data_IF_257014278861
#
_entry.id   IF_257014278861
#
_cell.length_a   1.000
_cell.length_b   1.000
_cell.length_c   1.000
_cell.angle_alpha   90.00
_cell.angle_beta   90.00
_cell.angle_gamma   90.00
#
_symmetry.space_group_name_H-M   'P 1'
#
loop_
_entity.id
_entity.type
_entity.pdbx_description
1 polymer ?
#
# COMPACT_ATOMS: atom_id res chain seq x y z
N UNK A 1 -0.23 31.19 -48.29
CA UNK A 1 0.36 31.74 -47.68
C UNK A 1 -0.34 32.17 -46.66
N UNK A 2 -0.91 32.09 -45.31
CA UNK A 2 -1.56 32.01 -44.38
C UNK A 2 -1.42 33.18 -43.29
N UNK A 3 -1.52 34.30 -43.45
CA UNK A 3 -2.06 35.75 -43.04
C UNK A 3 -2.40 35.72 -41.37
N UNK A 4 -3.36 35.24 -41.25
CA UNK A 4 -3.99 34.91 -39.77
C UNK A 4 -3.21 34.76 -38.58
N UNK A 5 -2.71 33.36 -39.02
CA UNK A 5 -1.52 32.93 -37.68
C UNK A 5 -0.25 33.52 -37.17
N UNK A 6 0.60 34.72 -38.20
CA UNK A 6 0.93 35.60 -37.81
C UNK A 6 0.41 36.82 -37.16
N UNK A 7 -0.64 36.89 -37.08
CA UNK A 7 -0.87 38.26 -36.26
C UNK A 7 -1.68 37.78 -35.23
N UNK A 8 -1.67 36.56 -34.26
CA UNK A 8 -1.94 35.47 -32.98
C UNK A 8 -3.55 35.27 -33.23
N UNK A 9 -4.70 35.28 -34.70
CA UNK A 9 -5.77 35.21 -34.69
C UNK A 9 -5.76 33.59 -35.06
N UNK A 10 -5.30 32.56 -34.07
CA UNK A 10 -5.68 31.49 -34.17
C UNK A 10 -7.16 30.99 -34.62
N UNK A 11 -7.94 31.25 -33.64
CA UNK A 11 -9.29 30.80 -34.04
C UNK A 11 -9.61 31.04 -35.02
N UNK A 12 -9.78 31.93 -35.68
CA UNK A 12 -10.27 32.26 -37.42
C UNK A 12 -9.56 31.76 -38.35
N UNK A 13 -8.40 31.65 -38.01
CA UNK A 13 -7.18 30.92 -38.92
C UNK A 13 -7.58 29.95 -39.14
N UNK A 14 -7.54 28.81 -37.70
CA UNK A 14 -8.03 27.08 -37.74
C UNK A 14 -10.05 27.26 -38.45
N UNK A 15 -10.67 28.03 -38.15
CA UNK A 15 -11.97 27.90 -38.89
C UNK A 15 -11.74 28.06 -40.29
N UNK A 16 -11.05 29.01 -40.82
CA UNK A 16 -11.04 29.01 -41.98
C UNK A 16 -10.39 28.32 -42.95
N UNK A 17 -9.25 27.56 -42.27
CA UNK A 17 -8.22 26.40 -43.27
C UNK A 17 -9.56 25.41 -43.13
N UNK A 18 -10.08 25.23 -42.16
CA UNK A 18 -11.28 23.40 -41.86
C UNK A 18 -12.14 23.81 -42.69
N UNK A 19 -12.71 25.21 -43.36
CA UNK A 19 -13.54 25.30 -44.40
C UNK A 19 -12.81 24.82 -45.56
N UNK A 20 -11.89 26.10 -45.86
CA UNK A 20 -11.24 25.52 -47.48
C UNK A 20 -10.66 23.76 -47.43
N UNK A 21 -10.12 23.21 -46.59
CA UNK A 21 -10.37 21.83 -46.86
C UNK A 21 -11.15 20.89 -47.40
N UNK A 22 -12.30 21.14 -45.96
CA UNK A 22 -13.78 20.67 -46.50
C UNK A 22 -14.31 20.86 -47.87
N UNK A 23 -13.94 22.27 -48.64
CA UNK A 23 -14.36 22.23 -50.02
C UNK A 23 -13.36 21.64 -51.08
N UNK A 24 -12.24 21.46 -50.75
CA UNK A 24 -11.54 20.83 -51.77
C UNK A 24 -11.99 19.60 -51.55
N UNK A 25 -12.16 19.35 -50.48
CA UNK A 25 -12.52 17.28 -50.40
C UNK A 25 -13.72 16.87 -51.47
N UNK A 26 -14.83 18.12 -50.98
CA UNK A 26 -16.03 17.73 -51.56
C UNK A 26 -15.86 18.11 -53.77
N UNK A 27 -14.68 18.46 -54.02
CA UNK A 27 -14.34 18.66 -55.59
C UNK A 27 -13.85 17.72 -56.15
N UNK A 28 -12.89 16.68 -54.70
CA UNK A 28 -12.51 15.65 -55.87
C UNK A 28 -13.23 14.54 -55.39
N UNK A 29 -14.50 14.59 -55.64
CA UNK A 29 -15.26 13.38 -55.07
C UNK A 29 -16.22 13.11 -56.56
N UNK A 30 -15.65 13.66 -57.48
CA UNK A 30 -16.23 13.38 -58.55
C UNK A 30 -15.61 12.44 -59.38
N UNK A 31 -15.12 11.59 -59.42
CA UNK A 31 -14.88 10.47 -60.56
C UNK A 31 -15.36 8.65 -59.69
N UNK A 32 -15.91 7.94 -60.00
CA UNK A 32 -15.82 6.34 -59.40
C UNK A 32 -14.68 5.72 -59.78
N UNK A 33 -13.45 6.00 -58.61
CA UNK A 33 -12.44 5.40 -58.87
C UNK A 33 -12.60 4.32 -57.61
N UNK A 34 -12.40 2.65 -57.99
CA UNK A 34 -12.57 1.61 -57.35
C UNK A 34 -11.41 1.96 -56.08
N UNK A 35 -11.80 2.00 -54.73
CA UNK A 35 -10.92 1.80 -53.45
C UNK A 35 -11.69 0.68 -53.13
N UNK A 36 -10.48 -0.44 -53.28
CA UNK A 36 -11.13 -1.70 -52.36
C UNK A 36 -10.16 -1.44 -50.95
N UNK A 37 -10.80 -0.48 -50.10
CA UNK A 37 -10.42 -0.57 -48.73
C UNK A 37 -9.93 -2.07 -48.39
N UNK A 38 -8.98 -2.14 -47.48
CA UNK A 38 -8.94 -3.69 -47.11
C UNK A 38 -10.02 -3.11 -45.92
N UNK A 39 -10.99 -4.51 -45.89
CA UNK A 39 -12.09 -4.59 -44.21
C UNK A 39 -10.98 -4.95 -43.42
N UNK A 40 -10.34 -4.17 -42.99
CA UNK A 40 -9.88 -4.67 -41.60
C UNK A 40 -11.12 -4.82 -40.40
N UNK A 41 -11.07 -5.89 -40.25
CA UNK A 41 -12.00 -7.42 -39.73
C UNK A 41 -11.45 -6.30 -38.16
N UNK A 42 -12.18 -5.61 -37.49
CA UNK A 42 -12.40 -5.00 -36.04
C UNK A 42 -12.97 -6.27 -35.23
N UNK A 43 -12.17 -6.74 -34.91
CA UNK A 43 -12.81 -8.52 -33.69
C UNK A 43 -13.41 -7.21 -32.30
N UNK A 44 -14.66 -6.89 -32.75
CA UNK A 44 -15.48 -6.43 -31.33
C UNK A 44 -15.19 -7.38 -30.11
N UNK A 45 -15.01 -8.54 -30.33
CA UNK A 45 -15.48 -9.61 -29.36
C UNK A 45 -14.53 -9.99 -28.67
N UNK A 46 -13.38 -8.40 -28.43
CA UNK A 46 -11.81 -8.94 -27.38
C UNK A 46 -12.31 -8.03 -25.96
N UNK A 47 -12.86 -6.59 -26.30
CA UNK A 47 -13.09 -5.92 -25.29
C UNK A 47 -14.18 -6.37 -23.88
N UNK A 48 -14.92 -6.92 -24.10
CA UNK A 48 -15.93 -6.92 -23.38
C UNK A 48 -15.65 -8.49 -22.20
N UNK A 49 -14.98 -9.71 -22.94
CA UNK A 49 -14.53 -10.92 -22.12
C UNK A 49 -13.27 -10.30 -21.42
N UNK A 50 -12.34 -9.33 -21.74
CA UNK A 50 -11.59 -8.91 -20.73
C UNK A 50 -11.70 -7.91 -19.63
N UNK A 51 -13.10 -7.53 -19.77
CA UNK A 51 -13.09 -6.51 -18.72
C UNK A 51 -14.13 -7.28 -17.67
N UNK A 52 -14.59 -8.24 -18.28
CA UNK A 52 -15.20 -9.39 -17.21
C UNK A 52 -14.82 -9.98 -16.47
N UNK A 53 -13.38 -10.88 -17.46
CA UNK A 53 -12.30 -11.51 -15.93
C UNK A 53 -11.71 -10.77 -15.31
N UNK A 54 -11.39 -9.48 -15.37
CA UNK A 54 -10.74 -8.39 -14.35
C UNK A 54 -11.91 -8.23 -13.72
N UNK A 55 -13.38 -8.14 -13.66
CA UNK A 55 -14.11 -7.30 -13.07
C UNK A 55 -14.59 -8.77 -12.07
N UNK A 56 -13.97 -10.02 -12.44
CA UNK A 56 -13.92 -11.05 -11.60
C UNK A 56 -13.07 -11.49 -10.76
N UNK A 57 -12.42 -11.29 -11.24
CA UNK A 57 -10.83 -11.28 -10.52
C UNK A 57 -10.61 -10.34 -8.89
N UNK A 58 -10.96 -9.15 -9.28
CA UNK A 58 -10.99 -7.93 -8.93
C UNK A 58 -12.37 -8.09 -7.40
N UNK A 59 -13.37 -8.85 -7.82
CA UNK A 59 -14.03 -9.50 -6.59
C UNK A 59 -14.20 -10.34 -6.00
N UNK A 60 -13.62 -11.11 -6.78
CA UNK A 60 -12.87 -12.27 -6.18
C UNK A 60 -11.79 -11.67 -4.90
N UNK A 61 -10.77 -10.88 -5.38
CA UNK A 61 -9.69 -10.47 -4.18
C UNK A 61 -10.45 -9.49 -3.16
N UNK A 62 -11.48 -8.30 -3.56
CA UNK A 62 -11.94 -7.50 -2.76
C UNK A 62 -12.89 -8.70 -1.77
N UNK A 63 -13.22 -9.99 -2.22
CA UNK A 63 -14.24 -10.38 -1.25
C UNK A 63 -13.40 -11.38 -0.25
N UNK A 64 -12.44 -12.02 -0.58
CA UNK A 64 -11.06 -12.61 0.00
C UNK A 64 -10.61 -11.42 0.91
N UNK A 65 -10.06 -10.59 0.72
CA UNK A 65 -9.67 -8.91 1.63
C UNK A 65 -11.06 -8.91 3.12
N UNK A 66 -12.01 -8.58 2.62
CA UNK A 66 -13.29 -8.37 3.53
C UNK A 66 -13.68 -9.76 4.13
N UNK A 67 -13.44 -10.85 3.66
CA UNK A 67 -13.30 -11.76 5.05
C UNK A 67 -12.41 -12.21 5.74
N UNK A 68 -10.93 -12.07 5.41
CA UNK A 68 -9.78 -12.14 5.89
C UNK A 68 -10.15 -10.81 7.30
N UNK A 69 -10.39 -9.28 6.55
CA UNK A 69 -10.72 -8.65 8.24
C UNK A 69 -11.66 -9.02 9.06
N UNK A 70 -13.04 -9.81 8.12
CA UNK A 70 -14.37 -9.17 9.40
C UNK A 70 -13.58 -10.83 10.06
N UNK A 71 -13.57 -12.05 9.51
CA UNK A 71 -12.46 -13.27 10.31
C UNK A 71 -11.65 -12.71 11.22
N UNK A 72 -10.97 -11.64 11.23
CA UNK A 72 -9.67 -11.16 11.99
C UNK A 72 -10.36 -10.25 13.07
N UNK A 73 -11.47 -9.64 12.94
CA UNK A 73 -12.10 -9.30 13.60
C UNK A 73 -12.67 -9.62 14.94
N UNK A 74 -14.13 -10.89 14.01
CA UNK A 74 -14.67 -11.57 14.71
C UNK A 74 -13.61 -12.51 15.59
N UNK A 75 -12.41 -13.24 15.16
CA UNK A 75 -11.11 -13.78 15.79
C UNK A 75 -11.18 -13.31 17.73
N UNK A 76 -10.92 -11.71 17.28
CA UNK A 76 -10.60 -10.90 18.18
C UNK A 76 -11.49 -10.97 19.29
N UNK A 77 -12.96 -10.29 18.66
CA UNK A 77 -14.26 -9.89 19.44
C UNK A 77 -14.58 -11.74 20.20
N UNK A 78 -14.28 -12.85 20.28
CA UNK A 78 -14.88 -13.78 20.53
C UNK A 78 -14.72 -13.72 21.91
N UNK A 79 -15.52 -14.44 22.79
CA UNK A 79 -15.31 -14.59 24.58
C UNK A 79 -14.58 -15.64 24.53
N UNK A 80 -13.70 -15.41 25.73
CA UNK A 80 -12.67 -16.16 26.32
C UNK A 80 -12.74 -16.70 27.27
N UNK A 81 -12.12 -17.62 28.13
CA UNK A 81 -12.18 -18.63 29.14
C UNK A 81 -10.76 -17.97 29.77
N UNK A 82 -11.64 -17.86 31.15
CA UNK A 82 -10.48 -17.53 32.08
C UNK A 82 -9.72 -18.69 32.68
N UNK A 83 -8.49 -18.25 32.92
CA UNK A 83 -7.35 -19.67 32.79
C UNK A 83 -7.53 -19.89 34.53
N UNK A 84 -8.28 -19.00 35.15
CA UNK A 84 -8.30 -19.20 36.56
C UNK A 84 -9.56 -20.05 36.57
N UNK A 85 -10.90 -19.68 36.49
CA UNK A 85 -12.20 -20.55 37.19
C UNK A 85 -12.56 -21.21 35.52
N UNK A 86 -12.06 -21.27 34.67
CA UNK A 86 -12.79 -21.26 32.66
C UNK A 86 -14.14 -20.98 32.93
N UNK A 87 -14.50 -19.95 33.19
CA UNK A 87 -15.77 -18.88 33.45
C UNK A 87 -15.33 -18.17 32.07
N UNK A 88 -16.37 -17.61 30.95
CA UNK A 88 -16.28 -16.42 30.26
C UNK A 88 -16.16 -15.45 30.90
N UNK A 89 -14.76 -14.55 29.66
CA UNK A 89 -14.49 -13.34 29.89
C UNK A 89 -14.88 -12.57 29.28
N UNK A 90 -15.32 -11.10 29.51
CA UNK A 90 -15.89 -9.76 28.90
C UNK A 90 -14.78 -8.96 28.22
N UNK A 91 -14.83 -8.87 27.43
CA UNK A 91 -14.19 -7.64 26.34
C UNK A 91 -14.21 -5.89 27.21
N UNK A 92 -13.86 -5.83 28.11
CA UNK A 92 -13.84 -4.08 28.13
C UNK A 92 -13.55 -3.28 27.10
N UNK A 93 -14.45 -1.88 27.12
CA UNK A 93 -14.46 -0.64 26.19
C UNK A 93 -13.08 -0.23 26.73
N UNK A 94 -13.09 0.74 25.27
CA UNK A 94 -11.90 1.78 25.72
C UNK A 94 -11.94 2.34 27.06
N UNK A 95 -12.75 2.81 27.25
CA UNK A 95 -13.03 3.56 28.48
C UNK A 95 -12.70 2.82 30.12
N UNK A 96 -13.17 1.75 29.67
CA UNK A 96 -12.98 0.78 30.94
C UNK A 96 -11.99 0.07 31.11
N UNK A 97 -10.93 -0.14 30.02
CA UNK A 97 -9.74 -0.57 29.67
C UNK A 97 -8.40 0.20 30.38
N UNK A 98 -8.53 1.23 30.24
CA UNK A 98 -8.26 2.14 30.61
C UNK A 98 -6.86 1.94 32.01
N UNK A 99 -7.74 1.78 33.21
CA UNK A 99 -7.41 1.77 34.44
C UNK A 99 -6.10 0.92 34.18
N UNK A 100 -6.02 -0.52 33.06
CA UNK A 100 -5.96 -1.27 33.77
C UNK A 100 -4.30 -1.72 32.85
N UNK A 101 -4.04 -0.72 31.60
CA UNK A 101 -3.53 -0.22 30.89
C UNK A 101 -2.09 0.71 31.61
N UNK A 102 -0.76 0.22 31.73
CA UNK A 102 0.18 1.33 31.94
C UNK A 102 0.16 2.43 30.94
N UNK A 103 1.15 3.74 31.76
CA UNK A 103 1.37 4.92 30.76
C UNK A 103 1.63 4.41 28.83
N UNK A 104 2.86 3.50 29.55
CA UNK A 104 3.12 3.20 28.09
C UNK A 104 2.49 2.83 26.88
N UNK A 105 1.53 1.82 27.66
CA UNK A 105 0.50 0.76 27.05
C UNK A 105 -0.09 1.86 26.12
N UNK A 106 -0.66 2.75 26.92
CA UNK A 106 -1.73 3.96 26.57
C UNK A 106 -1.05 5.32 25.33
N UNK A 107 0.20 5.25 25.71
CA UNK A 107 1.28 6.03 24.77
C UNK A 107 0.90 5.43 23.23
N UNK A 108 1.10 4.17 23.22
CA UNK A 108 1.70 2.89 21.99
C UNK A 108 0.00 3.23 21.33
N UNK A 109 -1.35 2.96 21.82
CA UNK A 109 -2.46 3.42 21.57
C UNK A 109 -2.77 4.41 21.21
N UNK A 110 -2.53 5.52 21.59
CA UNK A 110 -2.60 6.92 21.21
C UNK A 110 -1.36 7.34 19.81
N UNK A 111 -0.55 6.83 19.57
CA UNK A 111 0.21 6.38 18.59
C UNK A 111 -0.30 5.64 17.41
N UNK A 112 -1.07 4.77 17.71
CA UNK A 112 -1.28 3.62 16.67
C UNK A 112 -0.04 2.85 16.30
N UNK A 113 0.61 2.51 17.67
CA UNK A 113 1.46 1.19 17.27
C UNK A 113 1.06 0.36 17.71
N UNK A 114 0.77 0.19 18.79
CA UNK A 114 0.29 -1.45 18.95
C UNK A 114 -1.67 -0.95 19.66
N UNK A 115 -2.46 -1.86 19.55
CA UNK A 115 -3.61 -2.05 19.89
C UNK A 115 -3.67 -2.67 21.30
N UNK A 116 -4.47 -2.50 22.55
CA UNK A 116 -4.60 -3.76 23.69
C UNK A 116 -5.94 -3.91 23.74
N UNK A 117 -6.18 -5.04 24.08
CA UNK A 117 -7.92 -5.32 24.12
C UNK A 117 -7.14 -5.98 26.12
N UNK A 118 -8.33 -4.90 26.69
CA UNK A 118 -8.40 -5.66 28.16
C UNK A 118 -9.61 -6.71 28.20
N UNK A 119 -9.41 -8.01 28.78
CA UNK A 119 -10.47 -9.08 29.13
C UNK A 119 -10.40 -9.53 30.65
N UNK A 120 -12.27 -9.21 30.89
CA UNK A 120 -12.34 -9.19 32.35
C UNK A 120 -13.20 -10.12 32.78
N UNK A 121 -12.97 -11.35 33.99
CA UNK A 121 -13.49 -12.10 34.15
C UNK A 121 -14.47 -11.78 35.29
N UNK A 122 -15.32 -12.04 35.41
CA UNK A 122 -16.43 -11.31 36.71
C UNK A 122 -15.97 -12.50 37.67
N UNK A 123 -16.17 -13.41 37.19
CA UNK A 123 -16.05 -14.46 38.69
C UNK A 123 -15.23 -14.90 39.58
N UNK A 124 -13.83 -14.12 38.96
CA UNK A 124 -12.58 -14.50 40.40
C UNK A 124 -11.42 -13.00 39.79
N UNK A 125 -12.62 -12.25 39.03
CA UNK A 125 -12.06 -10.42 38.89
C UNK A 125 -10.58 -10.93 38.26
N UNK A 126 -10.07 -11.81 37.73
CA UNK A 126 -9.02 -11.91 36.75
C UNK A 126 -9.13 -10.99 35.65
N UNK A 127 -8.02 -10.63 35.22
CA UNK A 127 -7.74 -9.17 34.14
C UNK A 127 -6.94 -10.22 33.01
N UNK A 128 -6.88 -10.23 31.97
CA UNK A 128 -5.89 -10.46 30.56
C UNK A 128 -6.10 -9.70 30.13
N UNK A 129 -4.36 -9.43 29.45
CA UNK A 129 -4.33 -8.16 29.00
C UNK A 129 -3.93 -8.64 27.54
N UNK A 130 -3.96 -8.06 26.11
CA UNK A 130 -3.80 -8.74 24.86
C UNK A 130 -3.06 -7.49 23.77
N UNK A 131 -2.31 -8.00 23.43
CA UNK A 131 -1.72 -6.61 22.50
C UNK A 131 -1.46 -7.34 21.19
N UNK A 132 -1.86 -6.45 20.14
CA UNK A 132 -1.86 -6.59 18.86
C UNK A 132 -0.95 -5.45 18.09
N UNK A 133 0.31 -5.63 17.98
CA UNK A 133 0.95 -4.76 17.05
C UNK A 133 0.73 -4.54 15.64
N UNK A 134 0.90 -3.38 15.10
CA UNK A 134 0.23 -3.42 13.82
C UNK A 134 1.85 -3.16 12.84
N UNK A 135 1.44 -3.89 11.75
CA UNK A 135 2.33 -4.37 11.06
C UNK A 135 2.77 -2.76 10.14
N UNK A 136 2.16 -2.07 9.99
CA UNK A 136 2.70 -0.69 9.04
C UNK A 136 2.88 0.85 10.48
N UNK A 137 2.58 0.66 11.21
CA UNK A 137 3.11 1.39 12.31
C UNK A 137 3.78 2.65 12.24
N UNK A 138 5.38 2.32 11.60
CA UNK A 138 6.38 3.35 11.80
C UNK A 138 7.24 2.80 12.98
N UNK A 139 6.73 3.07 14.34
CA UNK A 139 6.74 2.99 15.10
C UNK A 139 7.94 1.18 15.51
N UNK A 140 8.61 1.78 15.98
CA UNK A 140 9.45 0.41 17.08
C UNK A 140 9.75 0.45 18.28
N UNK A 141 10.29 -0.56 18.91
CA UNK A 141 10.39 -0.90 20.42
C UNK A 141 11.88 0.02 20.31
N UNK A 142 11.33 0.86 21.79
CA UNK A 142 12.69 1.74 22.40
C UNK A 142 13.63 1.07 23.11
N UNK A 143 14.69 1.33 23.08
CA UNK A 143 15.63 0.81 24.17
C UNK A 143 15.32 0.65 25.44
N UNK A 144 15.08 2.34 25.64
CA UNK A 144 14.71 2.07 27.19
C UNK A 144 13.54 1.85 27.50
N UNK A 145 12.77 2.37 27.54
CA UNK A 145 11.34 2.08 28.25
C UNK A 145 10.69 0.66 27.68
N UNK A 146 11.30 0.06 26.40
CA UNK A 146 10.26 -1.18 26.14
C UNK A 146 9.23 -0.89 25.06
N UNK A 147 8.77 0.05 25.42
CA UNK A 147 7.50 -0.03 24.72
C UNK A 147 7.71 0.93 23.35
N UNK A 148 6.93 0.52 22.19
CA UNK A 148 7.15 0.29 20.76
C UNK A 148 6.15 2.09 20.08
N UNK A 149 6.94 2.99 20.75
CA UNK A 149 7.01 3.48 20.48
C UNK A 149 7.84 4.71 20.12
N UNK A 150 9.36 4.28 19.60
CA UNK A 150 10.03 4.65 18.75
C UNK A 150 9.76 5.41 16.90
N UNK A 151 10.05 6.52 16.47
CA UNK A 151 9.85 6.92 15.48
C UNK A 151 11.77 7.04 14.88
N UNK A 152 11.94 7.10 14.08
CA UNK A 152 13.14 7.16 13.27
C UNK A 152 13.17 7.93 11.97
N UNK A 153 13.48 9.00 12.08
CA UNK A 153 14.00 9.84 10.82
C UNK A 153 15.37 9.93 10.01
N UNK A 154 15.32 9.94 8.74
CA UNK A 154 16.31 9.28 8.37
C UNK A 154 16.86 10.77 7.71
N UNK A 155 18.20 11.46 7.57
CA UNK A 155 19.22 12.65 7.10
C UNK A 155 19.81 12.29 6.06
N UNK A 156 20.27 12.58 4.86
CA UNK A 156 21.28 11.96 4.45
C UNK A 156 22.18 13.11 4.63
N UNK A 157 23.62 12.72 4.55
CA UNK A 157 24.70 14.14 5.12
C UNK A 157 25.41 13.89 3.83
N UNK A 158 25.85 13.16 3.61
CA UNK A 158 26.46 12.58 2.09
C UNK A 158 25.97 11.94 0.74
N UNK A 159 25.70 12.26 -0.16
CA UNK A 159 25.12 11.42 -1.22
C UNK A 159 25.99 10.15 -1.89
N UNK A 160 25.54 9.08 -1.75
CA UNK A 160 26.13 8.15 -2.81
C UNK A 160 26.27 8.40 -3.88
N UNK A 161 27.93 8.30 -4.18
CA UNK A 161 28.24 7.95 -5.92
C UNK A 161 28.25 6.79 -6.44
N UNK A 162 28.52 6.74 -8.07
CA UNK A 162 28.97 5.02 -8.07
C UNK A 162 30.10 4.57 -7.71
N UNK A 163 31.64 5.84 -6.95
CA UNK A 163 32.95 5.76 -6.85
C UNK A 163 32.63 5.74 -5.34
N UNK A 164 31.89 5.82 -4.73
CA UNK A 164 32.09 6.43 -3.03
C UNK A 164 30.57 6.25 -2.01
N UNK A 165 31.12 5.63 -1.01
CA UNK A 165 29.60 5.53 -0.23
C UNK A 165 28.98 7.01 0.41
N UNK A 166 27.82 6.71 0.78
CA UNK A 166 27.38 7.88 1.16
C UNK A 166 27.19 7.87 2.90
N UNK A 167 26.59 9.08 3.15
CA UNK A 167 26.58 8.62 5.36
C UNK A 167 24.90 9.55 5.32
N UNK A 168 24.27 8.49 5.83
CA UNK A 168 23.14 8.87 6.53
C UNK A 168 23.39 9.28 7.76
N UNK A 169 21.97 10.23 8.40
CA UNK A 169 22.11 10.39 9.73
C UNK A 169 20.25 9.97 10.56
N UNK A 170 20.87 8.87 11.03
CA UNK A 170 18.99 7.77 11.59
C UNK A 170 19.70 9.14 12.69
N UNK A 171 17.81 9.36 13.47
CA UNK A 171 17.96 10.35 14.85
C UNK A 171 16.59 9.26 14.92
N UNK A 172 16.89 8.75 16.14
CA UNK A 172 15.31 8.01 17.28
C UNK A 172 14.48 8.94 18.08
N UNK A 173 13.41 9.12 18.06
CA UNK A 173 12.77 9.68 19.00
C UNK A 173 11.72 8.78 19.17
N UNK A 174 11.56 8.63 20.85
CA UNK A 174 10.58 8.24 21.70
C UNK A 174 9.47 8.28 21.92
N UNK A 175 8.39 8.68 21.68
CA UNK A 175 7.22 9.88 21.68
C UNK A 175 6.69 9.03 23.56
N UNK A 176 6.98 7.94 24.41
CA UNK A 176 6.90 8.07 25.52
C UNK A 176 7.71 7.98 26.45
N UNK A 177 9.01 8.20 26.26
CA UNK A 177 10.05 8.28 27.56
C UNK A 177 11.06 9.65 27.06
N UNK A 178 11.25 10.39 25.80
CA UNK A 178 11.64 11.40 25.02
C UNK A 178 12.80 11.48 25.14
N UNK A 179 13.28 9.98 25.60
CA UNK A 179 14.86 9.58 24.72
C UNK A 179 15.51 9.82 23.60
N UNK A 180 15.71 10.65 22.93
CA UNK A 180 16.77 11.12 21.83
C UNK A 180 17.90 10.57 21.36
N UNK A 181 18.43 9.98 20.33
CA UNK A 181 19.58 9.52 19.72
C UNK A 181 19.80 9.27 18.43
N UNK A 182 20.60 9.58 18.07
CA UNK A 182 21.30 9.51 16.31
C UNK A 182 22.74 8.55 16.44
N UNK A 183 22.26 8.05 15.22
CA UNK A 183 23.40 6.71 14.45
C UNK A 183 24.06 7.24 13.45
N UNK A 184 24.96 6.87 12.64
CA UNK A 184 25.47 7.30 11.66
C UNK A 184 25.60 5.90 10.54
N UNK A 185 24.66 5.99 9.71
CA UNK A 185 24.25 4.66 8.61
C UNK A 185 25.25 4.84 7.25
N UNK A 186 26.06 4.19 6.67
CA UNK A 186 26.64 3.90 5.33
C UNK A 186 25.29 4.12 4.35
N UNK A 187 25.17 4.67 3.37
CA UNK A 187 24.62 4.28 1.69
C UNK A 187 25.16 3.52 1.32
N UNK A 188 25.01 2.34 0.72
CA UNK A 188 25.81 1.99 0.08
C UNK A 188 26.32 2.09 -1.69
N UNK A 189 27.13 1.92 -2.07
CA UNK A 189 27.47 2.86 -3.50
C UNK A 189 26.54 2.73 -4.64
N UNK A 190 26.01 3.37 -5.54
CA UNK A 190 25.28 3.09 -6.45
C UNK A 190 25.48 2.15 -7.17
N UNK A 191 24.75 0.75 -7.52
CA UNK A 191 24.86 0.30 -8.75
C UNK A 191 24.49 0.55 -10.33
N UNK A 192 25.02 0.25 -11.09
CA UNK A 192 24.61 -0.08 -12.27
C UNK A 192 24.29 -0.68 -12.75
N UNK A 193 23.05 -1.40 -13.03
CA UNK A 193 22.42 -2.55 -13.62
C UNK A 193 22.84 -2.60 -14.81
N UNK A 194 23.73 -3.25 -14.91
CA UNK A 194 23.73 -4.24 -16.59
C UNK A 194 22.77 -4.89 -16.60
N UNK A 195 22.07 -4.54 -17.77
CA UNK A 195 20.89 -5.14 -18.06
C UNK A 195 21.27 -6.16 -19.00
N UNK A 196 21.64 -7.39 -18.42
CA UNK A 196 21.53 -8.57 -18.88
C UNK A 196 20.34 -9.48 -18.97
N UNK A 197 19.92 -9.55 -20.27
CA UNK A 197 18.51 -9.82 -20.42
C UNK A 197 19.08 -11.66 -20.78
N UNK A 198 18.83 -12.33 -19.61
CA UNK A 198 18.68 -13.89 -19.60
C UNK A 198 17.49 -14.40 -19.34
N UNK A 199 16.83 -14.38 -20.46
CA UNK A 199 15.60 -15.19 -20.34
C UNK A 199 16.10 -16.71 -20.11
N UNK A 200 15.15 -17.23 -19.11
CA UNK A 200 15.07 -18.85 -19.42
C UNK A 200 13.38 -19.41 -17.95
N UNK A 201 12.86 -19.89 -19.02
CA UNK A 201 11.68 -20.24 -18.58
C UNK A 201 11.85 -21.81 -17.96
N UNK A 202 10.73 -21.80 -17.31
CA UNK A 202 10.35 -23.72 -16.30
C UNK A 202 10.45 -23.17 -14.81
N UNK A 203 9.33 -23.55 -14.51
CA UNK A 203 8.26 -24.49 -14.39
C UNK A 203 8.14 -25.52 -13.33
N UNK A 204 7.29 -25.55 -12.58
CA UNK A 204 6.97 -26.38 -11.59
C UNK A 204 7.21 -25.91 -10.15
N UNK A 205 6.69 -26.12 -9.06
CA UNK A 205 5.78 -27.76 -8.35
C UNK A 205 5.30 -26.68 -6.90
N UNK A 206 4.89 -27.55 -6.35
CA UNK A 206 4.03 -27.57 -5.35
C UNK A 206 4.83 -28.33 -4.37
N UNK A 207 4.64 -27.81 -2.89
CA UNK A 207 5.22 -28.29 -1.77
C UNK A 207 4.59 -27.58 -0.32
N UNK A 208 3.80 -28.00 0.60
CA UNK A 208 3.49 -28.95 0.93
C UNK A 208 4.43 -28.91 2.16
N UNK A 209 3.94 -28.92 3.47
CA UNK A 209 4.61 -28.41 5.04
C UNK A 209 4.56 -27.71 5.39
N UNK A 210 4.29 -27.07 6.67
CA UNK A 210 4.32 -27.92 8.12
C UNK A 210 4.73 -27.26 9.49
N UNK A 211 4.11 -26.94 10.19
CA UNK A 211 4.77 -26.64 11.92
C UNK A 211 5.64 -26.47 12.27
N UNK A 212 6.58 -25.46 13.01
CA UNK A 212 6.73 -25.30 14.31
C UNK A 212 7.18 -23.96 14.76
N UNK A 213 7.34 -23.51 16.10
CA UNK A 213 7.89 -22.68 16.75
C UNK A 213 6.86 -22.01 17.49
N UNK A 214 7.16 -21.71 18.44
CA UNK A 214 7.28 -21.93 20.05
C UNK A 214 8.67 -21.11 20.29
N UNK A 215 8.93 -19.86 20.34
CA UNK A 215 9.37 -19.50 21.58
C UNK A 215 8.88 -17.77 22.42
#
# INVERSE_FOLDING_TARGET
MIPHFKNGNYTYGIEKAVFEISHLIRLDSTEPGLFLYPEETYTETSSSITWTLVMQVAGGILSSILGLLGFNKWRRQRPRRCPQCNGLMELLSDLQEDPHLSSGQKTEEQINSVQYDVWYCRNDQTVEVCHYSRWFSGYCKCKFCKNKTLDSTSETLEHATEYSTGTSRVTYNCEHCKETWSELHTIPMVTRSTSSSSGSSGGGHSSGGGASGRW
#
